data_IF_340172561372
#
_entry.id   IF_340172561372
#
_cell.length_a   1.000
_cell.length_b   1.000
_cell.length_c   1.000
_cell.angle_alpha   90.00
_cell.angle_beta   90.00
_cell.angle_gamma   90.00
#
_symmetry.space_group_name_H-M   'P 1'
#
loop_
_entity.id
_entity.type
_entity.pdbx_description
1 polymer ?
2 polymer ?
3 polymer ?
4 non-polymer ?
5 non-polymer ?
6 non-polymer ?
7 water ?
#
loop_
_entity_poly.entity_id
_entity_poly.type
_entity_poly.pdbx_seq_one_letter_code
_entity_poly.pdbx_strand_id
1 'polydeoxyribonucleotide' '(DG)(DG)(DG)(DG)(DT)(DG)(DT)(DG)(DG)(DT)(DA)(DG)(DC)' ?
2 'polydeoxyribonucleotide' '(DC)(DA)(DT)(DC)(DG)(DC)(DT)(DA)(DC)(DC)(DA)(DC)(DA)(DC)(DC)(DC)(DC)' ?
#
# COMPACT_ATOMS: atom_id res chain seq x y z
N UNK C 3 -11.07 6.95 -25.43
CA UNK C 3 -10.10 5.84 -25.34
C UNK C 3 -8.71 6.22 -25.81
N UNK C 4 -7.70 5.94 -24.97
CA UNK C 4 -6.31 6.30 -25.24
C UNK C 4 -5.48 5.03 -25.16
N UNK C 5 -4.80 4.69 -26.26
CA UNK C 5 -4.04 3.44 -26.39
C UNK C 5 -2.56 3.66 -26.07
N UNK C 6 -1.83 2.56 -25.85
CA UNK C 6 -0.47 2.72 -25.32
C UNK C 6 0.42 3.51 -26.25
N UNK C 7 0.11 3.60 -27.54
CA UNK C 7 0.96 4.39 -28.42
C UNK C 7 0.50 5.84 -28.54
N UNK C 8 -0.56 6.23 -27.83
CA UNK C 8 -0.96 7.63 -27.89
C UNK C 8 -0.14 8.44 -26.89
N UNK C 9 0.24 9.67 -27.26
CA UNK C 9 0.99 10.51 -26.31
C UNK C 9 0.35 10.61 -24.92
N UNK C 10 -0.98 10.58 -24.83
CA UNK C 10 -1.67 10.83 -23.57
C UNK C 10 -1.92 9.56 -22.77
N UNK C 11 -1.40 8.42 -23.23
CA UNK C 11 -1.70 7.17 -22.55
C UNK C 11 -1.23 7.19 -21.11
N UNK C 12 0.00 7.67 -20.87
CA UNK C 12 0.51 7.69 -19.50
C UNK C 12 -0.43 8.48 -18.59
N UNK C 13 -0.85 9.66 -19.05
CA UNK C 13 -1.70 10.53 -18.24
C UNK C 13 -3.07 9.90 -17.96
N UNK C 14 -3.69 9.31 -18.97
CA UNK C 14 -5.04 8.74 -18.81
C UNK C 14 -4.99 7.48 -17.93
N UNK C 15 -3.98 6.64 -18.11
CA UNK C 15 -3.88 5.45 -17.30
C UNK C 15 -3.70 5.80 -15.82
N UNK C 16 -2.82 6.77 -15.54
CA UNK C 16 -2.57 7.11 -14.14
C UNK C 16 -3.77 7.83 -13.53
N UNK C 17 -4.50 8.61 -14.32
CA UNK C 17 -5.71 9.24 -13.78
C UNK C 17 -6.75 8.19 -13.40
N UNK C 18 -6.72 7.03 -14.06
CA UNK C 18 -7.70 5.97 -13.86
C UNK C 18 -7.24 4.89 -12.89
N UNK C 19 -5.93 4.77 -12.66
CA UNK C 19 -5.38 3.67 -11.89
C UNK C 19 -5.39 4.02 -10.42
N UNK C 20 -6.25 3.34 -9.65
CA UNK C 20 -6.26 3.53 -8.20
C UNK C 20 -4.95 3.05 -7.56
N UNK C 21 -4.25 2.11 -8.19
CA UNK C 21 -3.00 1.67 -7.57
C UNK C 21 -1.94 2.75 -7.68
N UNK C 22 -1.94 3.48 -8.79
CA UNK C 22 -1.10 4.67 -8.91
C UNK C 22 -1.47 5.69 -7.84
N UNK C 23 -2.76 6.00 -7.71
CA UNK C 23 -3.20 6.96 -6.70
C UNK C 23 -2.71 6.56 -5.31
N UNK C 24 -2.87 5.28 -4.95
CA UNK C 24 -2.39 4.82 -3.65
C UNK C 24 -0.93 5.15 -3.47
N UNK C 25 -0.13 4.83 -4.49
CA UNK C 25 1.31 5.06 -4.41
C UNK C 25 1.64 6.54 -4.49
N UNK C 26 0.96 7.29 -5.38
CA UNK C 26 1.27 8.71 -5.45
C UNK C 26 0.87 9.42 -4.15
N UNK C 27 -0.25 9.02 -3.54
CA UNK C 27 -0.65 9.63 -2.29
C UNK C 27 0.35 9.31 -1.19
N UNK C 28 0.79 8.05 -1.11
CA UNK C 28 1.76 7.69 -0.09
C UNK C 28 3.00 8.56 -0.21
N UNK C 29 3.55 8.65 -1.42
CA UNK C 29 4.75 9.45 -1.66
C UNK C 29 4.58 10.89 -1.21
N UNK C 30 3.46 11.52 -1.59
CA UNK C 30 3.23 12.91 -1.20
C UNK C 30 3.11 13.04 0.33
N UNK C 31 2.38 12.12 0.97
CA UNK C 31 2.33 12.11 2.42
C UNK C 31 3.72 12.01 3.02
N UNK C 32 4.57 11.14 2.47
CA UNK C 32 5.92 10.96 3.02
C UNK C 32 6.72 12.26 2.89
N UNK C 33 6.69 12.87 1.71
CA UNK C 33 7.44 14.12 1.53
C UNK C 33 6.86 15.25 2.37
N UNK C 34 5.54 15.28 2.55
CA UNK C 34 4.93 16.31 3.38
C UNK C 34 5.42 16.19 4.81
N UNK C 35 5.49 14.97 5.34
CA UNK C 35 6.02 14.75 6.68
C UNK C 35 7.43 15.32 6.80
N UNK C 36 8.28 15.05 5.80
CA UNK C 36 9.65 15.51 5.87
C UNK C 36 9.74 17.01 5.88
N UNK C 37 8.85 17.67 5.12
CA UNK C 37 8.88 19.14 5.06
C UNK C 37 8.44 19.77 6.39
N UNK C 38 7.25 19.41 6.89
CA UNK C 38 6.79 19.91 8.19
C UNK C 38 7.84 19.75 9.28
N UNK C 39 8.77 18.80 9.13
CA UNK C 39 9.62 18.36 10.22
C UNK C 39 11.10 18.58 9.95
N UNK C 40 11.45 19.31 8.89
CA UNK C 40 12.86 19.57 8.59
C UNK C 40 13.53 20.26 9.77
N UNK C 41 12.81 21.14 10.46
CA UNK C 41 13.35 21.86 11.61
C UNK C 41 12.99 21.23 12.94
N UNK C 42 11.92 20.46 12.99
CA UNK C 42 11.63 19.79 14.26
C UNK C 42 12.45 18.52 14.29
N UNK C 43 12.56 17.94 15.49
CA UNK C 43 13.27 16.66 15.71
C UNK C 43 12.21 15.55 15.80
N UNK C 44 12.05 14.78 14.72
CA UNK C 44 10.99 13.74 14.67
C UNK C 44 11.51 12.35 15.07
N UNK C 45 12.00 12.19 16.30
CA UNK C 45 12.41 10.85 16.74
C UNK C 45 11.77 10.44 18.09
N UNK C 46 11.76 9.14 18.32
CA UNK C 46 11.32 8.56 19.59
C UNK C 46 12.62 8.02 20.16
N UNK C 47 12.98 8.43 21.35
CA UNK C 47 14.21 7.93 21.93
C UNK C 47 13.95 6.60 22.64
N UNK C 48 15.03 5.97 23.09
CA UNK C 48 14.90 4.81 23.98
C UNK C 48 14.47 5.21 25.40
N UNK C 49 14.53 6.51 25.73
CA UNK C 49 14.03 7.05 26.98
C UNK C 49 12.53 6.97 27.10
N UNK C 50 11.83 6.70 25.99
CA UNK C 50 10.38 6.90 25.91
C UNK C 50 9.63 5.58 26.07
N UNK C 51 8.70 5.57 27.00
CA UNK C 51 7.64 4.58 27.00
C UNK C 51 6.50 5.18 26.19
N UNK C 52 5.99 4.42 25.23
CA UNK C 52 5.03 5.00 24.30
C UNK C 52 3.87 4.05 24.08
N UNK C 53 2.73 4.64 23.73
CA UNK C 53 1.56 3.90 23.26
C UNK C 53 1.45 4.12 21.75
N UNK C 54 1.06 3.08 21.02
CA UNK C 54 0.83 3.16 19.58
C UNK C 54 -0.66 3.11 19.32
N UNK C 55 -1.16 4.07 18.56
CA UNK C 55 -2.53 4.06 18.08
C UNK C 55 -2.44 3.89 16.57
N UNK C 56 -2.91 2.75 16.06
CA UNK C 56 -2.91 2.49 14.63
C UNK C 56 -4.31 2.71 14.09
N UNK C 57 -4.48 3.73 13.25
CA UNK C 57 -5.79 4.20 12.84
C UNK C 57 -5.93 4.02 11.34
N UNK C 58 -7.09 3.55 10.89
CA UNK C 58 -7.36 3.65 9.47
C UNK C 58 -8.86 3.57 9.22
N UNK C 59 -9.29 4.15 8.10
CA UNK C 59 -10.69 4.11 7.70
C UNK C 59 -11.20 2.69 7.50
N UNK C 60 -12.45 2.49 7.85
CA UNK C 60 -13.18 1.26 7.53
C UNK C 60 -13.53 1.39 6.05
N UNK C 61 -13.25 0.35 5.26
CA UNK C 61 -13.51 0.21 3.81
C UNK C 61 -13.53 1.57 3.10
N UNK C 62 -12.40 2.25 3.19
CA UNK C 62 -12.11 3.61 2.69
C UNK C 62 -12.81 3.99 1.39
N UNK C 63 -12.44 3.35 0.28
CA UNK C 63 -13.06 3.72 -1.01
C UNK C 63 -14.58 3.48 -0.98
N UNK C 64 -15.04 2.34 -0.48
CA UNK C 64 -16.48 2.09 -0.49
C UNK C 64 -17.20 3.14 0.36
N UNK C 65 -16.72 3.38 1.57
CA UNK C 65 -17.32 4.39 2.43
C UNK C 65 -17.43 5.73 1.69
N UNK C 66 -16.29 6.24 1.22
CA UNK C 66 -16.26 7.57 0.61
C UNK C 66 -17.02 7.58 -0.72
N UNK C 67 -16.94 6.49 -1.49
CA UNK C 67 -17.65 6.45 -2.77
C UNK C 67 -19.14 6.48 -2.54
N UNK C 68 -19.60 5.86 -1.46
CA UNK C 68 -21.00 5.95 -1.08
C UNK C 68 -21.37 7.38 -0.67
N UNK C 69 -20.61 7.97 0.28
CA UNK C 69 -20.97 9.25 0.88
C UNK C 69 -21.03 10.38 -0.15
N UNK C 70 -20.31 10.24 -1.26
CA UNK C 70 -20.28 11.23 -2.34
C UNK C 70 -20.87 10.68 -3.64
N UNK C 71 -21.62 9.58 -3.57
CA UNK C 71 -22.17 8.95 -4.77
C UNK C 71 -23.07 9.93 -5.54
N UNK C 72 -23.28 9.63 -6.83
CA UNK C 72 -24.07 10.46 -7.72
C UNK C 72 -25.56 10.20 -7.50
N UNK C 73 -26.41 10.96 -8.21
CA UNK C 73 -27.86 10.89 -7.99
C UNK C 73 -28.44 9.54 -8.41
N UNK C 74 -27.81 8.87 -9.39
CA UNK C 74 -28.23 7.52 -9.79
C UNK C 74 -28.29 6.54 -8.62
N UNK C 75 -27.46 6.77 -7.59
CA UNK C 75 -27.34 5.86 -6.45
C UNK C 75 -27.90 6.44 -5.17
N UNK C 76 -28.79 7.44 -5.25
CA UNK C 76 -29.30 8.10 -4.05
C UNK C 76 -30.00 7.11 -3.11
N UNK C 77 -30.68 6.12 -3.65
CA UNK C 77 -31.47 5.22 -2.80
C UNK C 77 -30.67 4.07 -2.21
N UNK C 78 -29.43 3.83 -2.64
CA UNK C 78 -28.72 2.68 -2.13
C UNK C 78 -28.21 2.93 -0.71
N UNK C 79 -28.13 1.85 0.07
CA UNK C 79 -28.03 1.87 1.53
C UNK C 79 -26.75 1.19 1.99
N UNK C 80 -25.85 1.96 2.60
CA UNK C 80 -24.52 1.44 2.95
C UNK C 80 -24.56 0.31 3.97
N UNK C 81 -25.67 0.14 4.68
CA UNK C 81 -25.75 -0.85 5.75
C UNK C 81 -26.55 -2.09 5.37
N UNK C 82 -27.27 -2.06 4.24
CA UNK C 82 -28.04 -3.22 3.78
C UNK C 82 -27.57 -3.76 2.43
N UNK C 83 -26.85 -2.94 1.58
CA UNK C 83 -26.49 -3.24 0.19
C UNK C 83 -25.05 -3.71 0.08
N UNK C 84 -24.79 -4.83 -0.62
CA UNK C 84 -23.39 -5.16 -0.97
C UNK C 84 -22.82 -4.19 -1.99
N UNK C 85 -21.90 -3.33 -1.56
CA UNK C 85 -21.37 -2.25 -2.39
C UNK C 85 -19.89 -2.52 -2.69
N UNK C 86 -19.51 -2.45 -3.96
CA UNK C 86 -18.11 -2.48 -4.35
C UNK C 86 -17.79 -1.22 -5.12
N UNK C 87 -16.49 -0.89 -5.13
CA UNK C 87 -15.96 0.20 -5.94
C UNK C 87 -15.11 -0.44 -7.03
N UNK C 88 -15.43 -0.14 -8.29
CA UNK C 88 -14.74 -0.77 -9.40
C UNK C 88 -14.96 0.05 -10.66
N UNK C 89 -14.07 -0.15 -11.64
CA UNK C 89 -14.21 0.49 -12.95
C UNK C 89 -15.32 -0.14 -13.77
N UNK C 90 -15.41 -1.48 -13.75
CA UNK C 90 -16.06 -2.23 -14.79
C UNK C 90 -17.08 -3.20 -14.22
N UNK C 91 -17.35 -4.26 -15.02
CA UNK C 91 -18.44 -5.23 -14.80
C UNK C 91 -17.97 -6.67 -14.71
N UNK C 92 -16.94 -7.06 -15.47
CA UNK C 92 -16.58 -8.46 -15.59
C UNK C 92 -15.24 -8.65 -14.89
N UNK C 93 -14.12 -8.48 -15.58
CA UNK C 93 -12.80 -8.73 -14.98
C UNK C 93 -12.17 -7.43 -14.48
N UNK C 94 -12.98 -6.72 -13.71
CA UNK C 94 -12.61 -5.46 -13.08
C UNK C 94 -12.39 -5.71 -11.59
N UNK C 95 -11.28 -5.19 -11.06
CA UNK C 95 -10.92 -5.42 -9.68
C UNK C 95 -11.92 -4.75 -8.73
N UNK C 96 -12.32 -5.48 -7.70
CA UNK C 96 -13.02 -4.85 -6.57
C UNK C 96 -11.95 -4.14 -5.74
N UNK C 97 -11.80 -2.84 -5.96
CA UNK C 97 -10.84 -2.07 -5.17
C UNK C 97 -11.22 -2.06 -3.69
N UNK C 98 -12.50 -1.91 -3.37
CA UNK C 98 -12.98 -1.83 -1.97
C UNK C 98 -14.42 -2.35 -1.85
N UNK C 99 -14.77 -2.99 -0.75
CA UNK C 99 -16.14 -3.45 -0.53
C UNK C 99 -16.57 -3.14 0.90
N UNK C 100 -17.85 -2.83 1.07
CA UNK C 100 -18.39 -2.61 2.40
C UNK C 100 -18.55 -3.95 3.11
N UNK C 101 -18.90 -3.91 4.40
CA UNK C 101 -18.89 -5.13 5.19
C UNK C 101 -20.11 -5.99 4.94
N UNK C 102 -21.15 -5.40 4.38
CA UNK C 102 -22.30 -6.20 3.92
C UNK C 102 -21.77 -7.11 2.82
N UNK C 103 -21.01 -6.59 1.87
CA UNK C 103 -20.45 -7.40 0.77
C UNK C 103 -19.54 -8.50 1.33
N UNK C 104 -18.74 -8.19 2.33
CA UNK C 104 -17.81 -9.17 2.92
C UNK C 104 -18.57 -10.29 3.62
N UNK C 105 -19.72 -9.98 4.20
CA UNK C 105 -20.54 -11.00 4.88
C UNK C 105 -20.78 -12.15 3.91
N UNK C 106 -20.82 -11.87 2.60
CA UNK C 106 -20.96 -12.92 1.59
C UNK C 106 -19.62 -13.49 1.14
N UNK C 107 -18.54 -13.20 1.86
CA UNK C 107 -17.24 -13.73 1.50
C UNK C 107 -16.49 -13.03 0.39
N UNK C 108 -16.84 -11.79 0.07
CA UNK C 108 -16.14 -11.02 -0.95
C UNK C 108 -14.97 -10.29 -0.32
N UNK C 109 -13.89 -10.18 -1.07
CA UNK C 109 -12.70 -9.47 -0.61
C UNK C 109 -12.18 -8.58 -1.72
N UNK C 110 -11.45 -7.55 -1.33
CA UNK C 110 -10.73 -6.72 -2.28
C UNK C 110 -9.86 -7.58 -3.19
N UNK C 111 -9.48 -7.06 -4.35
CA UNK C 111 -8.69 -7.81 -5.30
C UNK C 111 -9.50 -8.76 -6.17
N UNK C 112 -10.60 -9.28 -5.62
CA UNK C 112 -11.54 -10.11 -6.36
C UNK C 112 -12.07 -9.37 -7.59
N UNK C 113 -12.30 -10.12 -8.68
CA UNK C 113 -12.93 -9.53 -9.85
C UNK C 113 -14.43 -9.50 -9.68
N UNK C 114 -15.08 -8.52 -10.33
CA UNK C 114 -16.50 -8.29 -10.10
C UNK C 114 -17.31 -9.53 -10.46
N UNK C 115 -16.94 -10.21 -11.54
CA UNK C 115 -17.61 -11.45 -11.93
C UNK C 115 -17.56 -12.49 -10.81
N UNK C 116 -16.38 -12.65 -10.20
CA UNK C 116 -16.23 -13.64 -9.12
C UNK C 116 -17.14 -13.31 -7.95
N UNK C 117 -17.22 -12.02 -7.60
CA UNK C 117 -18.04 -11.59 -6.46
C UNK C 117 -19.53 -11.64 -6.74
N UNK C 118 -19.93 -11.38 -8.00
CA UNK C 118 -21.33 -11.51 -8.38
C UNK C 118 -21.87 -12.88 -8.06
N UNK C 119 -21.03 -13.91 -8.14
CA UNK C 119 -21.50 -15.29 -8.00
C UNK C 119 -21.63 -15.74 -6.55
N UNK C 120 -21.04 -15.02 -5.59
CA UNK C 120 -21.16 -15.35 -4.18
C UNK C 120 -22.35 -14.67 -3.50
N UNK C 121 -23.28 -14.15 -4.28
CA UNK C 121 -24.49 -13.55 -3.75
C UNK C 121 -25.70 -14.45 -4.04
N UNK C 122 -26.61 -14.63 -3.09
CA UNK C 122 -27.86 -15.34 -3.39
C UNK C 122 -28.70 -14.53 -4.37
N UNK C 123 -29.59 -15.23 -5.06
CA UNK C 123 -30.36 -14.59 -6.13
C UNK C 123 -31.32 -13.57 -5.56
N UNK C 124 -31.57 -12.51 -6.33
CA UNK C 124 -32.32 -11.36 -5.89
C UNK C 124 -31.47 -10.29 -5.24
N UNK C 125 -30.44 -10.69 -4.50
CA UNK C 125 -29.48 -9.75 -3.92
C UNK C 125 -28.55 -9.24 -5.00
N UNK C 126 -28.53 -7.93 -5.22
CA UNK C 126 -27.80 -7.34 -6.32
C UNK C 126 -26.61 -6.52 -5.83
N UNK C 127 -25.48 -6.74 -6.46
CA UNK C 127 -24.28 -5.97 -6.18
C UNK C 127 -24.47 -4.54 -6.67
N UNK C 128 -24.09 -3.58 -5.85
CA UNK C 128 -24.00 -2.18 -6.27
C UNK C 128 -22.55 -1.89 -6.62
N UNK C 129 -22.32 -1.32 -7.80
CA UNK C 129 -20.98 -0.97 -8.25
C UNK C 129 -20.87 0.55 -8.37
N UNK C 130 -20.04 1.15 -7.49
CA UNK C 130 -19.77 2.57 -7.38
C UNK C 130 -18.48 2.93 -8.12
N UNK C 131 -18.45 4.05 -8.82
CA UNK C 131 -17.21 4.51 -9.46
C UNK C 131 -16.25 5.04 -8.42
N UNK C 132 -14.99 5.14 -8.81
CA UNK C 132 -14.00 5.78 -7.96
C UNK C 132 -14.24 7.28 -7.89
N UNK C 133 -13.89 7.87 -6.75
CA UNK C 133 -14.00 9.33 -6.54
C UNK C 133 -12.68 9.83 -5.97
N UNK C 134 -11.65 9.86 -6.82
CA UNK C 134 -10.29 10.00 -6.31
C UNK C 134 -10.13 11.30 -5.55
N UNK C 135 -10.64 12.39 -6.11
CA UNK C 135 -10.44 13.71 -5.50
C UNK C 135 -11.09 13.76 -4.13
N UNK C 136 -12.28 13.17 -3.99
CA UNK C 136 -12.87 13.05 -2.66
C UNK C 136 -12.05 12.14 -1.77
N UNK C 137 -11.42 11.10 -2.33
CA UNK C 137 -10.56 10.28 -1.49
C UNK C 137 -9.47 11.13 -0.86
N UNK C 138 -8.88 12.02 -1.66
CA UNK C 138 -7.87 12.94 -1.16
C UNK C 138 -8.42 13.86 -0.07
N UNK C 139 -9.53 14.54 -0.35
CA UNK C 139 -10.04 15.53 0.61
C UNK C 139 -10.38 14.86 1.95
N UNK C 140 -11.01 13.68 1.91
CA UNK C 140 -11.33 12.99 3.15
C UNK C 140 -10.06 12.62 3.90
N UNK C 141 -9.02 12.22 3.17
CA UNK C 141 -7.74 11.95 3.82
C UNK C 141 -7.16 13.20 4.45
N UNK C 142 -7.22 14.34 3.74
CA UNK C 142 -6.78 15.61 4.33
C UNK C 142 -7.48 15.88 5.65
N UNK C 143 -8.80 15.72 5.67
CA UNK C 143 -9.55 15.94 6.91
C UNK C 143 -9.10 14.97 7.98
N UNK C 144 -8.78 13.74 7.57
CA UNK C 144 -8.28 12.72 8.51
C UNK C 144 -7.01 13.20 9.19
N UNK C 145 -5.96 13.51 8.42
CA UNK C 145 -4.70 13.97 9.02
C UNK C 145 -4.83 15.33 9.72
N UNK C 146 -5.63 16.25 9.17
CA UNK C 146 -5.87 17.52 9.85
C UNK C 146 -6.48 17.32 11.23
N UNK C 147 -7.43 16.40 11.35
CA UNK C 147 -8.02 16.08 12.64
C UNK C 147 -6.99 15.46 13.58
N UNK C 148 -6.17 14.52 13.10
CA UNK C 148 -5.19 13.89 13.97
C UNK C 148 -4.21 14.91 14.54
N UNK C 149 -3.87 15.95 13.78
CA UNK C 149 -2.96 16.96 14.31
C UNK C 149 -3.66 17.87 15.30
N UNK C 150 -4.88 18.29 14.99
CA UNK C 150 -5.56 19.24 15.86
C UNK C 150 -5.83 18.65 17.24
N UNK C 151 -5.92 17.34 17.36
CA UNK C 151 -6.17 16.70 18.68
C UNK C 151 -5.05 17.03 19.67
N UNK C 152 -3.84 17.28 19.19
CA UNK C 152 -2.66 17.53 20.01
C UNK C 152 -2.46 16.47 21.10
N UNK C 153 -2.77 15.22 20.81
CA UNK C 153 -2.56 14.11 21.74
C UNK C 153 -1.41 13.20 21.31
N UNK C 154 -0.78 13.46 20.17
CA UNK C 154 0.27 12.59 19.65
C UNK C 154 1.56 13.36 19.49
N UNK C 155 2.68 12.71 19.86
CA UNK C 155 4.02 13.26 19.64
C UNK C 155 4.58 12.96 18.26
N UNK C 156 4.14 11.88 17.62
CA UNK C 156 4.59 11.54 16.28
C UNK C 156 3.42 10.93 15.53
N UNK C 157 3.18 11.38 14.30
CA UNK C 157 2.06 10.91 13.47
C UNK C 157 2.68 10.38 12.19
N UNK C 158 2.74 9.06 12.06
CA UNK C 158 3.44 8.47 10.93
C UNK C 158 2.44 8.12 9.84
N UNK C 159 2.56 8.66 8.63
CA UNK C 159 1.62 8.30 7.56
C UNK C 159 1.96 6.94 6.98
N UNK C 160 1.03 5.99 7.10
CA UNK C 160 1.14 4.68 6.47
C UNK C 160 0.52 4.70 5.08
N UNK C 161 -0.53 5.48 4.82
CA UNK C 161 -1.41 5.37 3.66
C UNK C 161 -2.31 6.58 3.61
N UNK C 162 -2.88 6.65 2.40
CA UNK C 162 -3.91 7.66 2.20
C UNK C 162 -4.92 7.64 3.33
N UNK C 163 -5.19 6.46 3.91
CA UNK C 163 -6.27 6.32 4.89
C UNK C 163 -5.80 5.64 6.16
N UNK C 164 -4.51 5.69 6.47
CA UNK C 164 -3.95 4.89 7.54
C UNK C 164 -2.75 5.62 8.10
N UNK C 165 -2.70 5.78 9.42
CA UNK C 165 -1.58 6.43 10.08
C UNK C 165 -1.28 5.72 11.39
N UNK C 166 -0.01 5.71 11.76
CA UNK C 166 0.44 5.19 13.05
C UNK C 166 0.78 6.41 13.90
N UNK C 167 0.04 6.57 14.99
CA UNK C 167 0.13 7.73 15.87
C UNK C 167 0.77 7.30 17.19
N UNK C 168 1.81 8.02 17.61
CA UNK C 168 2.60 7.63 18.77
C UNK C 168 2.34 8.62 19.89
N UNK C 169 1.94 8.11 21.05
CA UNK C 169 1.78 8.92 22.26
C UNK C 169 2.85 8.52 23.24
N UNK C 170 3.61 9.52 23.71
CA UNK C 170 4.65 9.30 24.71
C UNK C 170 4.04 9.48 26.09
N UNK C 171 4.24 8.50 26.96
CA UNK C 171 3.69 8.49 28.31
C UNK C 171 4.80 8.88 29.28
N UNK C 172 4.74 10.07 29.90
CA UNK C 172 5.71 10.39 30.95
C UNK C 172 5.54 9.43 32.12
N UNK C 173 6.62 9.21 32.86
CA UNK C 173 6.51 8.27 33.97
C UNK C 173 5.83 8.88 35.19
N UNK C 174 5.62 10.20 35.21
CA UNK C 174 4.78 10.77 36.25
C UNK C 174 3.31 10.41 36.03
N UNK C 175 2.89 10.27 34.77
CA UNK C 175 1.51 9.93 34.42
C UNK C 175 1.34 8.42 34.45
N UNK C 176 0.25 7.97 35.06
CA UNK C 176 -0.07 6.54 35.16
C UNK C 176 -1.13 6.25 34.10
N UNK C 177 -0.69 5.68 32.96
CA UNK C 177 -1.65 5.31 31.94
C UNK C 177 -2.62 4.26 32.47
N UNK C 178 -3.84 4.30 31.94
CA UNK C 178 -4.91 3.39 32.31
C UNK C 178 -5.71 3.08 31.06
N UNK C 179 -6.42 1.95 31.05
CA UNK C 179 -7.22 1.62 29.88
C UNK C 179 -8.41 2.55 29.75
N UNK C 180 -8.90 3.10 30.87
CA UNK C 180 -9.98 4.07 30.82
C UNK C 180 -9.58 5.27 29.98
N UNK C 181 -8.38 5.81 30.23
CA UNK C 181 -7.90 6.94 29.46
C UNK C 181 -7.68 6.58 27.99
N UNK C 182 -7.25 5.34 27.71
CA UNK C 182 -7.05 4.92 26.33
C UNK C 182 -8.38 4.73 25.61
N UNK C 183 -9.36 4.13 26.28
CA UNK C 183 -10.69 4.07 25.69
C UNK C 183 -11.17 5.47 25.33
N UNK C 184 -10.92 6.44 26.22
CA UNK C 184 -11.47 7.76 25.97
C UNK C 184 -10.78 8.42 24.79
N UNK C 185 -9.49 8.14 24.59
CA UNK C 185 -8.81 8.72 23.43
C UNK C 185 -9.32 8.12 22.13
N UNK C 186 -9.35 6.78 22.03
CA UNK C 186 -9.94 6.11 20.86
C UNK C 186 -11.32 6.67 20.54
N UNK C 187 -12.17 6.84 21.57
CA UNK C 187 -13.53 7.34 21.32
C UNK C 187 -13.51 8.80 20.85
N UNK C 188 -12.66 9.63 21.45
CA UNK C 188 -12.46 10.99 20.95
C UNK C 188 -12.06 10.98 19.47
N UNK C 189 -10.97 10.27 19.17
CA UNK C 189 -10.45 10.22 17.80
C UNK C 189 -11.54 9.77 16.83
N UNK C 190 -12.22 8.67 17.17
CA UNK C 190 -13.23 8.13 16.28
C UNK C 190 -14.37 9.12 16.07
N UNK C 191 -14.77 9.84 17.12
CA UNK C 191 -15.89 10.75 17.00
C UNK C 191 -15.54 11.94 16.12
N UNK C 192 -14.41 12.71 16.50
CA UNK C 192 -13.73 13.79 15.76
C UNK C 192 -13.49 13.44 14.29
N UNK C 193 -12.92 12.23 13.78
CA UNK C 193 -12.79 11.88 12.37
C UNK C 193 -14.17 11.62 11.74
N UNK C 194 -15.10 11.05 12.51
CA UNK C 194 -16.48 10.96 12.04
C UNK C 194 -17.07 12.35 11.78
N UNK C 195 -16.87 13.31 12.70
CA UNK C 195 -17.31 14.67 12.44
C UNK C 195 -16.56 15.29 11.28
N UNK C 196 -15.22 15.32 11.37
CA UNK C 196 -14.39 16.01 10.38
C UNK C 196 -14.50 15.48 8.97
N UNK C 197 -14.93 14.23 8.78
CA UNK C 197 -15.01 13.65 7.46
C UNK C 197 -16.45 13.54 6.95
N UNK C 198 -17.41 14.17 7.65
CA UNK C 198 -18.80 14.08 7.26
C UNK C 198 -19.25 12.64 7.09
N UNK C 199 -18.93 11.79 8.06
CA UNK C 199 -19.55 10.48 8.11
C UNK C 199 -18.66 9.28 7.85
N UNK C 200 -17.36 9.46 7.64
CA UNK C 200 -16.45 8.32 7.52
C UNK C 200 -16.10 7.81 8.91
N UNK C 201 -15.97 6.48 9.04
CA UNK C 201 -15.62 5.86 10.30
C UNK C 201 -14.24 5.22 10.23
N UNK C 202 -13.47 5.36 11.31
CA UNK C 202 -12.17 4.72 11.45
C UNK C 202 -12.24 3.71 12.58
N UNK C 203 -11.39 2.69 12.50
CA UNK C 203 -11.16 1.80 13.61
C UNK C 203 -9.74 2.00 14.12
N UNK C 204 -9.50 1.62 15.37
CA UNK C 204 -8.23 1.90 16.02
C UNK C 204 -7.78 0.66 16.76
N UNK C 205 -6.53 0.25 16.53
CA UNK C 205 -5.82 -0.67 17.40
C UNK C 205 -4.87 0.11 18.29
N UNK C 206 -4.85 -0.26 19.56
CA UNK C 206 -4.11 0.44 20.59
C UNK C 206 -3.27 -0.55 21.38
N UNK C 207 -1.98 -0.28 21.54
CA UNK C 207 -1.10 -1.26 22.15
C UNK C 207 0.26 -0.61 22.39
N UNK C 208 1.15 -1.36 23.08
CA UNK C 208 2.52 -0.93 23.33
C UNK C 208 3.53 -1.54 22.35
N UNK C 209 3.07 -2.09 21.23
CA UNK C 209 3.96 -2.39 20.10
C UNK C 209 3.24 -2.08 18.80
N UNK C 210 4.05 -1.86 17.76
CA UNK C 210 3.49 -1.66 16.43
C UNK C 210 2.73 -2.89 15.97
N UNK C 211 3.33 -4.07 16.13
CA UNK C 211 2.69 -5.27 15.61
C UNK C 211 1.38 -5.56 16.37
N UNK C 212 1.38 -5.43 17.70
CA UNK C 212 0.11 -5.64 18.41
C UNK C 212 -0.91 -4.56 18.09
N UNK C 213 -0.48 -3.33 17.81
CA UNK C 213 -1.44 -2.32 17.33
C UNK C 213 -2.00 -2.71 15.97
N UNK C 214 -1.18 -3.30 15.10
CA UNK C 214 -1.69 -3.78 13.81
C UNK C 214 -2.68 -4.91 14.01
N UNK C 215 -2.40 -5.83 14.93
CA UNK C 215 -3.32 -6.93 15.14
C UNK C 215 -4.60 -6.46 15.84
N UNK C 216 -4.45 -5.63 16.88
CA UNK C 216 -5.62 -5.08 17.55
C UNK C 216 -6.54 -4.39 16.54
N UNK C 217 -5.93 -3.72 15.57
CA UNK C 217 -6.71 -2.99 14.59
C UNK C 217 -7.56 -3.92 13.77
N UNK C 218 -6.98 -5.06 13.36
CA UNK C 218 -7.73 -6.08 12.57
C UNK C 218 -8.92 -6.56 13.42
N UNK C 219 -8.69 -6.80 14.71
CA UNK C 219 -9.72 -7.24 15.64
C UNK C 219 -10.74 -6.14 15.91
N UNK C 220 -10.32 -4.86 15.85
CA UNK C 220 -11.27 -3.78 16.11
C UNK C 220 -12.29 -3.60 14.99
N UNK C 221 -11.94 -3.93 13.74
CA UNK C 221 -12.82 -3.72 12.60
C UNK C 221 -14.07 -4.58 12.70
N UNK C 222 -15.24 -4.09 12.21
CA UNK C 222 -15.49 -2.74 11.68
C UNK C 222 -15.95 -1.72 12.72
N UNK C 223 -15.62 -0.45 12.47
CA UNK C 223 -16.08 0.71 13.25
C UNK C 223 -15.98 0.50 14.76
N UNK C 224 -14.77 0.23 15.22
CA UNK C 224 -14.58 0.00 16.64
C UNK C 224 -13.15 0.24 17.04
N UNK C 225 -12.84 -0.05 18.30
CA UNK C 225 -11.46 0.01 18.73
C UNK C 225 -11.15 -1.15 19.66
N UNK C 226 -9.87 -1.42 19.77
CA UNK C 226 -9.39 -2.53 20.57
C UNK C 226 -8.09 -2.13 21.25
N UNK C 227 -7.96 -2.49 22.51
CA UNK C 227 -6.85 -2.11 23.35
C UNK C 227 -6.23 -3.40 23.85
N UNK C 228 -5.02 -3.71 23.41
CA UNK C 228 -4.37 -4.97 23.81
C UNK C 228 -2.88 -4.72 23.95
N UNK C 229 -2.42 -4.50 25.17
CA UNK C 229 -1.00 -4.37 25.43
C UNK C 229 -0.37 -5.74 25.60
N UNK C 230 0.96 -5.77 25.68
CA UNK C 230 1.67 -7.02 25.88
C UNK C 230 1.17 -7.77 27.11
N UNK C 231 0.80 -7.04 28.17
CA UNK C 231 0.33 -7.62 29.42
C UNK C 231 -1.06 -8.23 29.31
N UNK C 232 -1.74 -8.05 28.19
CA UNK C 232 -3.08 -8.57 28.01
C UNK C 232 -3.13 -9.76 27.08
N UNK C 233 -1.98 -10.28 26.66
CA UNK C 233 -1.99 -11.37 25.71
C UNK C 233 -2.65 -12.60 26.32
N UNK C 234 -3.22 -13.43 25.44
CA UNK C 234 -4.05 -14.56 25.84
C UNK C 234 -4.26 -15.45 24.64
N UNK C 235 -4.48 -16.74 24.90
CA UNK C 235 -4.90 -17.65 23.84
C UNK C 235 -6.08 -17.09 23.08
N UNK C 236 -7.06 -16.53 23.79
CA UNK C 236 -8.21 -15.92 23.14
C UNK C 236 -7.80 -14.89 22.09
N UNK C 237 -6.70 -14.17 22.34
CA UNK C 237 -6.26 -13.17 21.37
C UNK C 237 -5.73 -13.86 20.11
N UNK C 238 -4.73 -14.73 20.27
CA UNK C 238 -4.07 -15.30 19.11
C UNK C 238 -5.01 -16.19 18.30
N UNK C 239 -5.92 -16.90 18.96
CA UNK C 239 -6.88 -17.76 18.28
C UNK C 239 -7.80 -16.98 17.35
N UNK C 240 -7.78 -15.66 17.42
CA UNK C 240 -8.68 -14.81 16.66
C UNK C 240 -8.13 -14.43 15.30
N UNK C 241 -6.86 -14.71 15.02
CA UNK C 241 -6.19 -14.23 13.81
C UNK C 241 -5.77 -15.36 12.89
N UNK C 242 -5.93 -15.13 11.58
CA UNK C 242 -5.37 -16.02 10.55
C UNK C 242 -3.86 -15.87 10.53
N UNK C 243 -3.19 -16.79 9.81
CA UNK C 243 -1.74 -16.71 9.68
C UNK C 243 -1.32 -15.48 8.88
N UNK C 244 -2.00 -15.18 7.77
CA UNK C 244 -1.65 -14.00 6.99
C UNK C 244 -2.25 -12.72 7.55
N UNK C 245 -2.66 -12.71 8.82
CA UNK C 245 -2.88 -11.46 9.53
C UNK C 245 -1.58 -10.92 10.09
N UNK C 246 -0.52 -11.72 10.07
CA UNK C 246 0.78 -11.25 10.52
C UNK C 246 1.38 -10.31 9.50
N UNK C 247 1.83 -9.13 9.90
CA UNK C 247 2.62 -8.29 8.99
C UNK C 247 3.77 -9.06 8.37
N UNK C 248 3.92 -8.93 7.06
CA UNK C 248 4.97 -9.59 6.36
C UNK C 248 4.58 -10.94 5.81
N UNK C 249 3.42 -11.47 6.20
CA UNK C 249 2.95 -12.80 5.77
C UNK C 249 1.88 -12.61 4.69
N UNK C 250 2.31 -12.75 3.44
CA UNK C 250 1.40 -12.81 2.31
C UNK C 250 1.23 -14.24 1.83
N UNK C 251 0.53 -14.39 0.70
CA UNK C 251 0.11 -15.71 0.27
C UNK C 251 1.28 -16.68 0.14
N UNK C 252 2.44 -16.16 -0.29
CA UNK C 252 3.60 -17.03 -0.50
C UNK C 252 4.18 -17.51 0.83
N UNK C 253 4.42 -16.60 1.75
CA UNK C 253 4.87 -17.00 3.08
C UNK C 253 3.83 -17.89 3.75
N UNK C 254 2.56 -17.55 3.56
CA UNK C 254 1.47 -18.34 4.12
C UNK C 254 1.60 -19.79 3.68
N UNK C 255 1.72 -20.01 2.37
CA UNK C 255 1.82 -21.36 1.84
C UNK C 255 3.02 -22.11 2.42
N UNK C 256 4.16 -21.42 2.56
CA UNK C 256 5.32 -22.07 3.18
C UNK C 256 5.03 -22.43 4.63
N UNK C 257 4.47 -21.47 5.40
CA UNK C 257 4.11 -21.76 6.78
C UNK C 257 3.10 -22.90 6.85
N UNK C 258 2.13 -22.90 5.95
CA UNK C 258 1.11 -23.94 5.93
C UNK C 258 1.73 -25.33 5.79
N UNK C 259 2.78 -25.46 4.99
CA UNK C 259 3.29 -26.80 4.76
C UNK C 259 4.23 -27.23 5.87
N UNK C 260 5.07 -26.32 6.34
CA UNK C 260 6.03 -26.66 7.38
C UNK C 260 5.35 -27.05 8.69
N UNK C 261 4.13 -26.55 8.95
CA UNK C 261 3.55 -26.62 10.28
C UNK C 261 2.15 -27.24 10.29
N UNK C 262 1.85 -28.14 9.34
CA UNK C 262 0.64 -28.96 9.41
C UNK C 262 -0.63 -28.10 9.27
N UNK C 263 -0.56 -27.09 8.40
CA UNK C 263 -1.61 -26.11 8.12
C UNK C 263 -2.22 -25.57 9.40
N UNK C 264 -1.50 -24.75 10.16
CA UNK C 264 -2.15 -24.00 11.25
C UNK C 264 -3.27 -23.13 10.72
N UNK C 265 -4.39 -23.09 11.45
CA UNK C 265 -5.55 -22.29 11.06
C UNK C 265 -5.72 -21.03 11.90
N UNK C 266 -4.79 -20.74 12.81
CA UNK C 266 -4.79 -19.51 13.58
C UNK C 266 -3.37 -19.27 14.09
N UNK C 267 -3.09 -18.01 14.46
CA UNK C 267 -1.80 -17.71 15.08
C UNK C 267 -1.63 -18.45 16.40
N UNK C 268 -2.75 -18.81 17.06
CA UNK C 268 -2.63 -19.68 18.23
C UNK C 268 -2.12 -21.05 17.84
N UNK C 269 -2.64 -21.61 16.74
CA UNK C 269 -2.08 -22.86 16.24
C UNK C 269 -0.61 -22.69 15.92
N UNK C 270 -0.25 -21.59 15.27
CA UNK C 270 1.13 -21.41 14.87
C UNK C 270 2.02 -21.32 16.10
N UNK C 271 1.50 -20.68 17.14
CA UNK C 271 2.31 -20.31 18.29
C UNK C 271 2.75 -21.53 19.08
N UNK C 272 1.89 -22.56 19.13
CA UNK C 272 2.15 -23.75 19.93
C UNK C 272 3.08 -24.73 19.21
N UNK C 273 3.06 -24.75 17.88
CA UNK C 273 3.75 -25.77 17.10
C UNK C 273 5.16 -25.39 16.67
N UNK C 274 5.56 -24.14 16.82
CA UNK C 274 6.72 -23.67 16.07
C UNK C 274 7.97 -23.68 16.93
N UNK C 275 9.10 -23.90 16.27
CA UNK C 275 10.44 -23.67 16.79
C UNK C 275 11.08 -22.54 15.98
N UNK C 276 11.95 -21.76 16.62
CA UNK C 276 12.58 -20.65 15.90
C UNK C 276 13.32 -21.12 14.66
N UNK C 277 14.03 -22.25 14.76
CA UNK C 277 14.85 -22.67 13.62
C UNK C 277 14.01 -23.25 12.49
N UNK C 278 12.94 -23.99 12.82
CA UNK C 278 12.05 -24.47 11.76
C UNK C 278 11.32 -23.31 11.09
N UNK C 279 11.01 -22.26 11.84
CA UNK C 279 10.53 -21.02 11.25
C UNK C 279 11.54 -20.48 10.25
N UNK C 280 12.75 -20.16 10.73
CA UNK C 280 13.76 -19.59 9.86
C UNK C 280 13.96 -20.46 8.63
N UNK C 281 14.00 -21.78 8.81
CA UNK C 281 14.18 -22.68 7.68
C UNK C 281 13.02 -22.56 6.70
N UNK C 282 11.80 -22.36 7.19
CA UNK C 282 10.64 -22.41 6.32
C UNK C 282 10.48 -21.16 5.50
N UNK C 283 10.69 -19.99 6.12
CA UNK C 283 10.38 -18.72 5.49
C UNK C 283 11.59 -17.81 5.32
N UNK C 284 12.67 -18.04 6.06
CA UNK C 284 13.88 -17.24 5.94
C UNK C 284 14.31 -16.67 7.28
N UNK C 285 15.58 -16.32 7.41
CA UNK C 285 16.11 -15.97 8.73
C UNK C 285 15.50 -14.68 9.26
N UNK C 286 15.53 -13.61 8.46
CA UNK C 286 15.00 -12.32 8.94
C UNK C 286 13.48 -12.37 9.08
N UNK C 287 12.77 -12.94 8.10
CA UNK C 287 11.33 -13.01 8.23
C UNK C 287 10.94 -13.96 9.36
N UNK C 288 11.62 -15.10 9.47
CA UNK C 288 11.35 -16.00 10.58
C UNK C 288 11.51 -15.31 11.92
N UNK C 289 12.57 -14.52 12.07
CA UNK C 289 12.75 -13.83 13.34
C UNK C 289 11.63 -12.85 13.58
N UNK C 290 11.25 -12.08 12.54
CA UNK C 290 10.17 -11.12 12.68
C UNK C 290 8.89 -11.79 13.15
N UNK C 291 8.56 -12.95 12.56
CA UNK C 291 7.36 -13.67 12.99
C UNK C 291 7.52 -14.16 14.44
N UNK C 292 8.68 -14.70 14.78
CA UNK C 292 8.93 -15.14 16.15
C UNK C 292 8.71 -13.99 17.12
N UNK C 293 9.40 -12.87 16.91
CA UNK C 293 9.15 -11.70 17.73
C UNK C 293 7.67 -11.34 17.73
N UNK C 294 7.02 -11.45 16.57
CA UNK C 294 5.62 -11.02 16.47
C UNK C 294 4.71 -11.88 17.34
N UNK C 295 4.98 -13.20 17.40
CA UNK C 295 4.18 -14.11 18.23
C UNK C 295 4.42 -13.93 19.74
N UNK C 296 5.32 -13.02 20.12
CA UNK C 296 5.46 -12.54 21.49
C UNK C 296 4.90 -11.15 21.70
N UNK C 297 4.32 -10.53 20.66
CA UNK C 297 3.85 -9.16 20.76
C UNK C 297 4.92 -8.11 20.57
N UNK C 298 6.11 -8.50 20.11
CA UNK C 298 7.27 -7.62 20.05
C UNK C 298 7.61 -7.24 18.61
N UNK C 299 8.05 -6.00 18.42
CA UNK C 299 8.53 -5.54 17.12
C UNK C 299 10.00 -5.87 16.93
N UNK C 300 10.40 -6.04 15.67
CA UNK C 300 11.78 -6.35 15.33
C UNK C 300 12.56 -5.05 15.13
N UNK C 301 13.88 -5.15 14.98
CA UNK C 301 14.69 -3.95 14.84
C UNK C 301 14.38 -3.20 13.56
N UNK C 302 14.03 -3.93 12.49
CA UNK C 302 13.76 -3.25 11.23
C UNK C 302 12.50 -2.40 11.30
N UNK C 303 11.52 -2.84 12.08
CA UNK C 303 10.26 -2.12 12.16
C UNK C 303 10.31 -0.97 13.14
N UNK C 304 11.21 -1.03 14.12
CA UNK C 304 11.41 0.04 15.08
C UNK C 304 12.12 1.25 14.49
N UNK C 305 12.76 1.08 13.33
CA UNK C 305 13.49 2.20 12.75
C UNK C 305 12.57 3.38 12.49
N UNK C 306 11.34 3.10 12.06
CA UNK C 306 10.43 4.18 11.73
C UNK C 306 10.16 5.06 12.93
N UNK C 307 10.25 4.50 14.14
CA UNK C 307 10.02 5.29 15.35
C UNK C 307 11.27 6.05 15.77
N UNK C 308 12.45 5.43 15.61
CA UNK C 308 13.69 6.05 16.06
C UNK C 308 14.19 7.13 15.10
N UNK C 309 14.06 6.94 13.79
CA UNK C 309 14.53 7.94 12.81
C UNK C 309 13.57 7.98 11.64
N UNK C 310 12.35 8.47 11.87
CA UNK C 310 11.37 8.50 10.77
C UNK C 310 11.84 9.29 9.57
N UNK C 311 12.63 10.34 9.77
CA UNK C 311 13.10 11.14 8.64
C UNK C 311 13.91 10.29 7.68
N UNK C 312 14.75 9.39 8.19
CA UNK C 312 15.53 8.54 7.31
C UNK C 312 14.66 7.46 6.67
N UNK C 313 13.75 6.86 7.43
CA UNK C 313 12.95 5.78 6.88
C UNK C 313 12.00 6.29 5.81
N UNK C 314 11.47 7.51 5.98
CA UNK C 314 10.52 8.04 5.01
C UNK C 314 11.18 8.79 3.86
N UNK C 315 12.51 8.95 3.84
CA UNK C 315 13.15 9.58 2.70
C UNK C 315 13.13 8.65 1.49
N UNK C 316 12.62 9.15 0.37
CA UNK C 316 12.56 8.40 -0.89
C UNK C 316 13.95 7.98 -1.36
N UNK C 317 14.11 6.71 -1.73
CA UNK C 317 15.42 6.23 -2.16
C UNK C 317 15.46 5.83 -3.62
N UNK C 318 14.30 5.62 -4.24
CA UNK C 318 14.20 5.24 -5.64
C UNK C 318 12.95 5.89 -6.21
N UNK C 319 12.91 5.93 -7.54
CA UNK C 319 11.79 6.53 -8.24
C UNK C 319 11.49 5.69 -9.47
N UNK C 320 10.21 5.43 -9.73
CA UNK C 320 9.93 4.49 -10.81
C UNK C 320 8.49 4.63 -11.28
N UNK C 321 8.23 4.17 -12.51
CA UNK C 321 6.87 3.92 -12.96
C UNK C 321 6.75 2.46 -13.41
N UNK C 322 5.50 1.97 -13.44
CA UNK C 322 5.17 0.59 -13.79
C UNK C 322 3.88 0.61 -14.60
N UNK C 323 3.91 0.12 -15.82
CA UNK C 323 2.72 0.04 -16.66
C UNK C 323 2.60 -1.39 -17.15
N UNK C 324 1.74 -2.17 -16.51
CA UNK C 324 1.55 -3.58 -16.82
C UNK C 324 0.12 -3.84 -17.28
N UNK C 325 -0.51 -2.80 -17.82
CA UNK C 325 -1.86 -2.86 -18.35
C UNK C 325 -1.97 -1.95 -19.57
N UNK C 326 -2.55 -2.48 -20.65
CA UNK C 326 -2.73 -1.69 -21.85
C UNK C 326 -1.56 -1.66 -22.77
N UNK C 327 -0.60 -2.58 -22.60
CA UNK C 327 0.65 -2.60 -23.37
C UNK C 327 0.45 -3.44 -24.62
N UNK C 328 0.34 -2.80 -25.78
CA UNK C 328 0.17 -3.51 -27.05
C UNK C 328 0.88 -2.70 -28.14
N UNK C 329 2.12 -3.08 -28.45
CA UNK C 329 2.93 -2.35 -29.41
C UNK C 329 3.20 -3.22 -30.63
N UNK C 330 3.07 -2.62 -31.81
CA UNK C 330 3.27 -3.33 -33.05
C UNK C 330 4.73 -3.36 -33.50
N UNK C 331 5.55 -2.38 -33.09
CA UNK C 331 6.93 -2.34 -33.54
C UNK C 331 7.81 -1.67 -32.51
N UNK C 332 9.12 -1.73 -32.77
CA UNK C 332 10.15 -1.20 -31.87
C UNK C 332 10.15 0.32 -31.81
N UNK C 333 9.63 0.99 -32.85
CA UNK C 333 9.56 2.44 -32.83
C UNK C 333 8.57 2.91 -31.77
N UNK C 334 7.41 2.28 -31.70
CA UNK C 334 6.42 2.70 -30.72
C UNK C 334 6.89 2.43 -29.30
N UNK C 335 7.59 1.31 -29.08
CA UNK C 335 8.15 1.00 -27.76
C UNK C 335 9.14 2.08 -27.35
N UNK C 336 10.02 2.48 -28.27
CA UNK C 336 11.02 3.48 -27.93
C UNK C 336 10.36 4.81 -27.58
N UNK C 337 9.31 5.21 -28.31
CA UNK C 337 8.65 6.47 -27.98
C UNK C 337 7.94 6.36 -26.65
N UNK C 338 7.36 5.20 -26.35
CA UNK C 338 6.75 5.04 -25.05
C UNK C 338 7.81 5.13 -23.95
N UNK C 339 8.92 4.42 -24.13
CA UNK C 339 10.03 4.53 -23.19
C UNK C 339 10.42 6.00 -23.01
N UNK C 340 10.43 6.77 -24.09
CA UNK C 340 10.86 8.16 -23.98
C UNK C 340 9.87 8.98 -23.18
N UNK C 341 8.56 8.80 -23.42
CA UNK C 341 7.55 9.45 -22.57
C UNK C 341 7.74 9.07 -21.11
N UNK C 342 7.91 7.78 -20.85
CA UNK C 342 8.27 7.29 -19.53
C UNK C 342 9.39 8.05 -18.85
N UNK C 343 10.61 8.05 -19.44
CA UNK C 343 11.72 8.83 -18.86
C UNK C 343 11.36 10.30 -18.68
N UNK C 344 10.70 10.91 -19.67
CA UNK C 344 10.31 12.31 -19.52
C UNK C 344 9.45 12.51 -18.29
N UNK C 345 8.52 11.59 -18.05
CA UNK C 345 7.68 11.67 -16.85
C UNK C 345 8.52 11.53 -15.60
N UNK C 346 9.38 10.50 -15.55
CA UNK C 346 10.18 10.26 -14.36
C UNK C 346 11.18 11.39 -14.11
N UNK C 347 11.62 12.07 -15.18
CA UNK C 347 12.60 13.13 -14.98
C UNK C 347 11.94 14.38 -14.45
N UNK C 348 10.68 14.63 -14.83
CA UNK C 348 9.92 15.69 -14.18
C UNK C 348 9.84 15.46 -12.68
N UNK C 349 9.29 14.29 -12.27
CA UNK C 349 9.24 13.92 -10.86
C UNK C 349 10.62 14.05 -10.20
N UNK C 350 11.69 13.65 -10.92
CA UNK C 350 13.03 13.73 -10.35
C UNK C 350 13.53 15.17 -10.22
N UNK C 351 13.08 16.06 -11.11
CA UNK C 351 13.43 17.46 -10.92
C UNK C 351 12.67 18.07 -9.75
N UNK C 352 11.40 17.67 -9.55
CA UNK C 352 10.63 18.15 -8.40
C UNK C 352 11.38 17.96 -7.09
N UNK C 353 12.08 16.84 -6.93
CA UNK C 353 12.78 16.54 -5.68
C UNK C 353 14.25 16.92 -5.76
N UNK C 354 14.65 17.62 -6.82
CA UNK C 354 15.97 18.24 -6.93
C UNK C 354 17.09 17.23 -6.67
N UNK C 355 17.05 16.11 -7.40
CA UNK C 355 18.11 15.12 -7.35
C UNK C 355 18.48 14.70 -8.77
N UNK C 356 19.60 13.99 -8.88
CA UNK C 356 20.03 13.24 -10.04
C UNK C 356 19.95 11.75 -9.73
N UNK C 357 20.21 10.91 -10.75
CA UNK C 357 20.25 9.47 -10.56
C UNK C 357 21.49 8.89 -11.23
N UNK C 358 22.06 7.87 -10.60
CA UNK C 358 23.31 7.27 -11.06
C UNK C 358 23.17 5.80 -11.44
N UNK C 359 21.99 5.21 -11.28
CA UNK C 359 21.74 3.86 -11.76
C UNK C 359 20.27 3.73 -12.13
N UNK C 360 20.01 3.06 -13.26
CA UNK C 360 18.64 2.89 -13.74
C UNK C 360 18.39 1.43 -14.03
N UNK C 361 17.11 1.07 -14.04
CA UNK C 361 16.66 -0.28 -14.32
C UNK C 361 15.47 -0.23 -15.26
N UNK C 362 15.42 -1.21 -16.16
CA UNK C 362 14.25 -1.49 -16.98
C UNK C 362 13.76 -2.89 -16.69
N UNK C 363 12.48 -3.02 -16.40
CA UNK C 363 11.88 -4.31 -16.20
C UNK C 363 10.80 -4.47 -17.26
N UNK C 364 10.57 -5.70 -17.71
CA UNK C 364 9.50 -5.92 -18.65
C UNK C 364 8.80 -7.24 -18.36
N UNK C 365 7.54 -7.28 -18.78
CA UNK C 365 6.72 -8.49 -18.78
C UNK C 365 6.54 -8.92 -20.23
N UNK C 366 6.86 -10.17 -20.50
CA UNK C 366 6.75 -10.78 -21.82
C UNK C 366 5.73 -11.90 -21.81
N UNK C 367 4.93 -11.99 -22.87
CA UNK C 367 3.93 -13.03 -22.96
C UNK C 367 4.58 -14.41 -22.82
N UNK C 368 4.01 -15.24 -21.95
CA UNK C 368 4.44 -16.64 -21.87
C UNK C 368 4.16 -17.30 -23.22
N UNK C 369 5.06 -18.20 -23.64
CA UNK C 369 5.00 -18.68 -25.02
C UNK C 369 3.68 -19.38 -25.33
N UNK C 370 3.08 -19.98 -24.31
CA UNK C 370 1.83 -20.73 -24.37
C UNK C 370 0.63 -19.93 -23.87
N UNK C 371 0.81 -18.64 -23.48
CA UNK C 371 -0.31 -17.85 -22.99
C UNK C 371 -1.06 -17.21 -24.15
N UNK C 372 -2.38 -17.06 -24.05
CA UNK C 372 -3.13 -16.47 -25.16
C UNK C 372 -2.72 -15.03 -25.41
N UNK C 373 -2.72 -14.66 -26.68
CA UNK C 373 -2.34 -13.32 -27.11
C UNK C 373 -3.20 -12.27 -26.42
N UNK C 374 -4.46 -12.59 -26.14
CA UNK C 374 -5.36 -11.69 -25.43
C UNK C 374 -5.84 -12.37 -24.16
N UNK C 375 -5.44 -11.91 -22.99
CA UNK C 375 -5.73 -12.66 -21.74
C UNK C 375 -7.17 -12.47 -21.32
N UNK C 376 -7.63 -13.17 -20.28
CA UNK C 376 -9.02 -12.97 -19.83
C UNK C 376 -9.36 -11.53 -19.47
N UNK C 377 -8.48 -10.83 -18.73
CA UNK C 377 -8.75 -9.44 -18.38
C UNK C 377 -8.44 -8.56 -19.58
N UNK C 378 -9.44 -7.81 -20.04
CA UNK C 378 -9.24 -6.85 -21.13
C UNK C 378 -8.01 -6.00 -20.88
N UNK C 379 -7.09 -5.99 -21.85
CA UNK C 379 -5.84 -5.23 -21.82
C UNK C 379 -4.90 -5.68 -20.71
N UNK C 380 -5.13 -6.83 -20.11
CA UNK C 380 -4.26 -7.27 -19.05
C UNK C 380 -2.91 -7.71 -19.55
N UNK C 381 -1.94 -7.72 -18.64
CA UNK C 381 -0.66 -8.32 -19.00
C UNK C 381 -0.79 -9.83 -19.21
N UNK C 382 -1.77 -10.48 -18.57
CA UNK C 382 -1.88 -11.94 -18.64
C UNK C 382 -0.73 -12.66 -17.96
N UNK C 383 -0.51 -13.90 -18.39
CA UNK C 383 0.57 -14.72 -17.85
C UNK C 383 1.88 -14.37 -18.56
N UNK C 384 2.93 -14.13 -17.76
CA UNK C 384 4.12 -13.45 -18.23
C UNK C 384 5.34 -13.99 -17.52
N UNK C 385 6.46 -14.00 -18.24
CA UNK C 385 7.77 -14.02 -17.60
C UNK C 385 8.25 -12.59 -17.43
N UNK C 386 8.97 -12.35 -16.34
CA UNK C 386 9.57 -11.04 -16.12
C UNK C 386 11.07 -11.09 -16.41
N UNK C 387 11.59 -9.96 -16.89
CA UNK C 387 13.01 -9.78 -17.14
C UNK C 387 13.38 -8.40 -16.63
N UNK C 388 14.56 -8.29 -16.05
CA UNK C 388 15.03 -7.01 -15.54
C UNK C 388 16.49 -6.82 -15.93
N UNK C 389 16.88 -5.58 -16.19
CA UNK C 389 18.30 -5.31 -16.32
C UNK C 389 18.59 -3.88 -15.92
N UNK C 390 19.69 -3.70 -15.22
CA UNK C 390 20.07 -2.41 -14.68
C UNK C 390 21.40 -1.99 -15.27
N UNK C 391 21.77 -0.74 -14.98
CA UNK C 391 22.92 -0.14 -15.63
C UNK C 391 23.39 1.05 -14.79
N UNK C 392 24.65 1.04 -14.39
CA UNK C 392 25.23 2.17 -13.69
C UNK C 392 25.54 3.27 -14.71
N UNK C 393 25.18 4.50 -14.37
CA UNK C 393 25.63 5.65 -15.14
C UNK C 393 26.95 6.14 -14.57
N UNK C 394 27.77 6.73 -15.42
CA UNK C 394 29.01 7.30 -14.93
C UNK C 394 28.97 8.45 -13.95
N UNK C 395 28.62 9.64 -14.43
CA UNK C 395 28.30 10.79 -13.62
C UNK C 395 26.81 10.72 -13.30
N UNK C 396 26.37 10.95 -12.05
CA UNK C 396 24.93 11.11 -11.79
C UNK C 396 24.37 12.18 -12.71
N UNK C 397 23.09 12.07 -13.04
CA UNK C 397 22.56 12.93 -14.09
C UNK C 397 21.04 13.04 -13.97
N UNK C 398 20.50 14.10 -14.59
CA UNK C 398 19.08 14.21 -14.88
C UNK C 398 18.86 14.53 -16.37
N UNK C 399 19.81 14.15 -17.22
CA UNK C 399 19.76 14.45 -18.65
C UNK C 399 18.90 13.43 -19.38
N UNK C 400 17.88 13.90 -20.10
CA UNK C 400 17.04 13.00 -20.87
C UNK C 400 17.86 12.19 -21.87
N UNK C 401 18.73 12.87 -22.62
CA UNK C 401 19.58 12.21 -23.61
C UNK C 401 20.33 11.00 -23.09
N UNK C 402 21.00 11.14 -21.95
CA UNK C 402 21.71 9.99 -21.39
C UNK C 402 20.75 8.89 -20.93
N UNK C 403 19.67 9.26 -20.25
CA UNK C 403 18.88 8.24 -19.57
C UNK C 403 17.97 7.53 -20.57
N UNK C 404 17.29 8.28 -21.42
CA UNK C 404 16.39 7.64 -22.37
C UNK C 404 17.16 6.79 -23.36
N UNK C 405 18.34 7.22 -23.75
CA UNK C 405 19.18 6.39 -24.61
C UNK C 405 19.56 5.08 -23.91
N UNK C 406 19.99 5.16 -22.64
CA UNK C 406 20.37 3.95 -21.94
C UNK C 406 19.18 3.03 -21.69
N UNK C 407 18.01 3.60 -21.39
CA UNK C 407 16.84 2.75 -21.18
C UNK C 407 16.52 1.96 -22.44
N UNK C 408 16.52 2.64 -23.58
CA UNK C 408 16.21 1.96 -24.83
C UNK C 408 17.24 0.89 -25.12
N UNK C 409 18.51 1.18 -24.80
CA UNK C 409 19.56 0.18 -24.88
C UNK C 409 19.24 -1.01 -23.99
N UNK C 410 18.89 -0.74 -22.73
CA UNK C 410 18.51 -1.82 -21.82
C UNK C 410 17.40 -2.67 -22.41
N UNK C 411 16.34 -2.02 -22.93
CA UNK C 411 15.28 -2.80 -23.54
C UNK C 411 15.86 -3.73 -24.59
N UNK C 412 16.84 -3.23 -25.32
CA UNK C 412 17.30 -3.98 -26.46
C UNK C 412 18.11 -5.19 -26.05
N UNK C 413 18.86 -5.07 -24.95
CA UNK C 413 19.57 -6.24 -24.49
C UNK C 413 18.62 -7.33 -24.03
N UNK C 414 17.38 -6.98 -23.70
CA UNK C 414 16.48 -7.97 -23.14
C UNK C 414 15.81 -8.81 -24.22
N UNK C 415 15.71 -8.31 -25.44
CA UNK C 415 15.39 -9.18 -26.57
C UNK C 415 13.94 -9.56 -26.71
N UNK C 416 13.04 -8.64 -26.41
CA UNK C 416 11.61 -8.93 -26.37
C UNK C 416 10.90 -8.32 -27.55
N UNK C 417 10.37 -9.11 -28.46
CA UNK C 417 9.64 -8.55 -29.61
C UNK C 417 8.55 -7.61 -29.15
N UNK C 418 8.39 -6.47 -29.84
CA UNK C 418 7.36 -5.50 -29.41
C UNK C 418 5.98 -6.12 -29.23
N UNK C 419 5.61 -7.08 -30.09
CA UNK C 419 4.27 -7.68 -30.00
C UNK C 419 4.14 -8.65 -28.83
N UNK C 420 5.24 -9.06 -28.20
CA UNK C 420 5.17 -9.90 -27.01
C UNK C 420 5.21 -9.10 -25.72
N UNK C 421 5.50 -7.80 -25.81
CA UNK C 421 5.55 -6.96 -24.63
C UNK C 421 4.17 -6.87 -24.01
N UNK C 422 4.09 -7.05 -22.68
CA UNK C 422 2.84 -6.86 -21.96
C UNK C 422 2.97 -5.94 -20.75
N UNK C 423 4.17 -5.50 -20.40
CA UNK C 423 4.36 -4.63 -19.25
C UNK C 423 5.74 -4.01 -19.20
N UNK C 424 5.85 -2.81 -18.67
CA UNK C 424 7.12 -2.10 -18.64
C UNK C 424 7.26 -1.40 -17.30
N UNK C 425 8.45 -1.47 -16.70
CA UNK C 425 8.80 -0.60 -15.58
C UNK C 425 10.04 0.20 -15.94
N UNK C 426 10.12 1.42 -15.40
CA UNK C 426 11.28 2.29 -15.60
C UNK C 426 11.70 2.82 -14.23
N UNK C 427 12.92 2.54 -13.80
CA UNK C 427 13.34 2.88 -12.45
C UNK C 427 14.59 3.75 -12.44
N UNK C 428 14.62 4.71 -11.52
CA UNK C 428 15.84 5.40 -11.12
C UNK C 428 16.21 4.87 -9.73
N UNK C 429 17.26 4.04 -9.67
CA UNK C 429 17.51 3.21 -8.48
C UNK C 429 18.31 3.91 -7.39
N UNK C 430 19.22 4.80 -7.74
CA UNK C 430 20.00 5.51 -6.74
C UNK C 430 19.86 6.99 -7.03
N UNK C 431 19.55 7.76 -5.99
CA UNK C 431 19.35 9.20 -6.11
C UNK C 431 20.43 9.94 -5.33
N UNK C 432 20.82 11.09 -5.85
CA UNK C 432 21.94 11.89 -5.36
C UNK C 432 21.47 13.33 -5.27
N UNK C 433 21.72 13.98 -4.15
CA UNK C 433 21.25 15.35 -4.01
C UNK C 433 22.03 16.27 -4.93
N UNK C 434 21.41 17.39 -5.27
CA UNK C 434 22.06 18.47 -6.01
C UNK C 434 22.39 19.56 -5.01
N UNK C 435 23.68 19.87 -4.87
CA UNK C 435 24.09 20.84 -3.89
C UNK C 435 24.32 22.20 -4.52
N UNK C 436 24.57 23.22 -3.70
CA UNK C 436 24.97 24.52 -4.25
C UNK C 436 26.27 24.48 -5.03
N UNK C 437 27.21 23.64 -4.60
CA UNK C 437 28.45 23.41 -5.34
C UNK C 437 28.19 22.43 -6.49
N UNK C 438 28.47 22.89 -7.71
CA UNK C 438 28.32 22.10 -8.93
C UNK C 438 29.54 22.29 -9.82
N UNK C 439 30.72 22.49 -9.24
CA UNK C 439 31.94 22.72 -9.98
C UNK C 439 32.71 21.40 -10.07
N UNK C 440 32.64 20.75 -11.24
CA UNK C 440 33.09 19.37 -11.44
C UNK C 440 32.59 18.40 -10.36
X LIG D 1 -10.65 -2.29 5.99
X LIG D 1 -11.22 -1.93 4.65
X LIG D 1 -9.95 -3.63 5.90
X LIG D 1 -9.65 -1.24 6.38
X LIG D 1 -11.75 -2.35 7.00
X LIG E 1 -11.62 -1.69 1.71
X LIG E 1 -12.53 -0.48 1.68
X LIG E 1 -12.21 -2.72 2.63
X LIG E 1 -10.26 -1.32 2.17
X LIG E 1 -11.53 -2.28 0.33
X LIG F 1 -0.78 -10.35 5.68
X LIG G 1 -2.42 12.49 -0.18
X LIG G 1 -1.07 12.69 -0.46
X LIG G 1 -2.87 13.70 0.70
X LIG G 1 -3.61 14.64 -0.06
X LIG G 1 -3.70 13.01 1.86
X LIG G 1 -3.56 13.74 3.07
#
# INVERSE_FOLDING_TARGET
KRIVACDDPDFLTSYFAHSRLHHLSAWKANLKDKFLNENIHKYTKITDKDTYIIFHIDFDCFFATVAYLCRSSSFSACDFKRDPIVVCHGTKNSDIASCNYVARSYGIKNGMWVSQAEKMLPNGIKLISLPYTFEQFQLKSEAFYSTLKRLNIFNLILPISIDEAVCVRIIPDNIHNTNTLNARLCEEIRQEIFQGTNGCTVSIGCSDSLVLARLALKMAKPNGYNITFKSNLSEEFWSSFKLDDLPGVGHSTLSRLESTFDSPHSLNDLRKRYTLDALKASVGSKLGMKIHLALQGQDDEESLKILYDPKEVLQRKSLSIDINWGIRFKNITQVDLFIERGCQYLLEKLNEINKTTSQITLKLMRRCKDAPIEPPKYMGMGRCDSFSRSSRLGIPTNEFGIIATEMKSLYRTLGCPPMELRGLALQFNKLVDVGPDNNQLK
PO4 P O1 O2 O3 O4
PO4 P O1 O2 O3 O4
MG MG
GOL C1 O1 C2 O2 C3 O3
#
